data_IF_920754077427
#
_entry.id   IF_920754077427
#
_cell.length_a   1.000
_cell.length_b   1.000
_cell.length_c   1.000
_cell.angle_alpha   90.00
_cell.angle_beta   90.00
_cell.angle_gamma   90.00
#
_symmetry.space_group_name_H-M   'P 1'
#
loop_
_entity.id
_entity.type
_entity.pdbx_description
1 polymer ?
#
# COMPACT_ATOMS: atom_id res chain seq x y z
N UNK A 1 -18.85 -14.57 -9.42
CA UNK A 1 -18.53 -13.68 -8.53
C UNK A 1 -19.00 -12.45 -8.75
N UNK A 2 -19.71 -11.53 -8.18
CA UNK A 2 -20.17 -10.29 -9.06
C UNK A 2 -18.91 -9.35 -8.83
N UNK A 3 -18.58 -8.53 -9.88
CA UNK A 3 -17.52 -7.02 -9.54
C UNK A 3 -17.99 -6.32 -8.22
N UNK A 4 -19.08 -5.96 -7.74
CA UNK A 4 -19.16 -5.52 -6.89
C UNK A 4 -18.62 -6.21 -5.70
N UNK A 5 -18.93 -7.59 -5.17
CA UNK A 5 -18.91 -8.72 -4.32
C UNK A 5 -17.43 -8.51 -4.03
N UNK A 6 -16.91 -8.64 -5.26
CA UNK A 6 -15.07 -8.75 -5.17
C UNK A 6 -14.37 -7.54 -4.42
N UNK A 7 -15.31 -6.09 -4.90
CA UNK A 7 -14.33 -4.81 -4.27
C UNK A 7 -14.65 -4.40 -2.97
N UNK A 8 -15.94 -5.03 -2.77
CA UNK A 8 -16.36 -4.84 -0.92
C UNK A 8 -15.04 -5.94 0.05
N UNK A 9 -15.10 -6.90 -0.82
CA UNK A 9 -14.11 -8.08 -0.14
C UNK A 9 -12.91 -7.57 0.42
N UNK A 10 -12.63 -7.03 -0.81
CA UNK A 10 -10.97 -5.91 -0.76
C UNK A 10 -10.93 -5.43 -0.25
N UNK A 11 -12.35 -3.94 0.05
CA UNK A 11 -12.25 -2.88 0.92
C UNK A 11 -12.26 -3.77 2.32
N UNK A 12 -13.08 -4.71 2.73
CA UNK A 12 -12.83 -5.32 4.08
C UNK A 12 -11.73 -5.82 4.81
N UNK A 13 -10.96 -6.87 3.46
CA UNK A 13 -9.52 -6.63 4.16
C UNK A 13 -8.66 -5.79 3.95
N UNK A 14 -8.71 -4.43 3.54
CA UNK A 14 -7.96 -3.34 3.47
C UNK A 14 -7.87 -2.69 4.91
N UNK A 15 -9.56 -2.50 5.90
CA UNK A 15 -10.35 -2.31 6.75
C UNK A 15 -9.41 -2.60 7.93
N UNK A 16 -9.39 -4.31 7.84
CA UNK A 16 -8.52 -5.14 9.03
C UNK A 16 -7.28 -4.63 9.02
N UNK A 17 -6.48 -4.00 7.31
CA UNK A 17 -5.03 -4.32 7.82
C UNK A 17 -4.76 -2.67 7.71
N UNK A 18 -5.11 -1.45 7.95
CA UNK A 18 -5.43 -0.32 8.12
C UNK A 18 -5.82 -0.83 9.62
N UNK A 19 -6.54 -0.99 10.03
CA UNK A 19 -7.16 -1.02 11.54
C UNK A 19 -6.15 -1.71 12.12
N UNK A 20 -5.63 -2.68 11.94
CA UNK A 20 -4.26 -3.38 12.28
C UNK A 20 -3.61 -2.62 12.38
N UNK A 21 -2.91 -1.59 11.65
CA UNK A 21 -1.74 -0.38 11.71
C UNK A 21 -2.15 0.66 12.52
N UNK A 22 -3.14 1.12 12.48
CA UNK A 22 -3.50 1.86 13.86
C UNK A 22 -3.51 1.05 14.82
N UNK A 23 -4.23 -0.04 16.01
CA UNK A 23 -4.27 -0.68 16.77
C UNK A 23 -2.52 -0.90 17.19
N UNK A 24 -1.78 -1.60 15.85
CA UNK A 24 -0.19 -1.38 16.33
C UNK A 24 0.60 -0.30 17.04
N UNK A 25 0.17 1.06 16.38
CA UNK A 25 0.67 2.25 16.65
C UNK A 25 -0.04 2.94 18.03
N UNK A 26 -1.10 2.08 18.84
CA UNK A 26 -2.11 2.45 19.75
C UNK A 26 -0.72 1.81 20.84
N UNK A 27 -0.79 0.38 20.72
CA UNK A 27 0.00 -0.17 21.72
C UNK A 27 1.33 0.47 21.48
N UNK A 28 2.01 0.63 20.48
CA UNK A 28 3.22 0.92 20.66
C UNK A 28 3.65 2.40 21.53
N UNK A 29 2.77 3.15 21.25
CA UNK A 29 1.94 4.40 21.93
C UNK A 29 1.92 3.92 23.73
N UNK A 30 1.20 3.14 23.99
CA UNK A 30 0.90 2.37 25.22
C UNK A 30 1.97 2.76 25.89
N UNK A 31 2.92 1.75 25.23
CA UNK A 31 4.15 1.19 25.64
C UNK A 31 4.91 1.98 25.97
N UNK A 32 5.12 2.40 25.15
CA UNK A 32 6.14 4.08 25.18
C UNK A 32 5.89 5.20 26.67
N UNK A 33 4.84 5.01 26.63
CA UNK A 33 4.72 5.93 27.92
C UNK A 33 4.53 5.39 29.33
N UNK A 34 4.21 3.62 29.24
CA UNK A 34 4.20 3.12 30.29
C UNK A 34 5.62 2.81 30.92
N UNK A 35 6.73 2.64 29.80
CA UNK A 35 8.28 2.25 30.27
C UNK A 35 8.90 3.98 30.10
N UNK A 36 9.92 3.99 31.29
CA UNK A 36 10.61 5.28 31.53
C UNK A 36 11.26 5.60 30.58
N UNK A 37 11.82 7.10 29.73
CA UNK A 37 12.74 6.93 28.89
C UNK A 37 14.19 7.09 29.81
N UNK A 38 15.12 5.49 29.83
CA UNK A 38 16.14 5.82 30.47
C UNK A 38 16.90 4.56 29.13
N UNK A 39 18.70 5.09 29.25
CA UNK A 39 19.05 4.79 28.28
C UNK A 39 19.51 2.77 28.12
N UNK A 40 19.13 1.86 29.00
CA UNK A 40 19.05 0.94 29.01
C UNK A 40 17.48 0.30 28.91
N UNK A 41 16.04 1.61 28.97
CA UNK A 41 14.77 0.88 28.73
C UNK A 41 14.51 0.87 27.60
N UNK A 42 15.25 1.46 26.30
CA UNK A 42 14.59 1.09 24.90
C UNK A 42 14.87 -0.15 24.66
N UNK A 43 15.71 -1.01 25.05
CA UNK A 43 15.97 -2.93 24.68
C UNK A 43 14.70 -3.47 25.47
N UNK A 44 13.99 -2.80 27.01
CA UNK A 44 12.73 -3.51 27.09
C UNK A 44 11.50 -3.55 26.73
N UNK A 45 11.66 -1.25 26.06
CA UNK A 45 10.85 -1.44 24.82
C UNK A 45 9.94 -2.08 23.87
N UNK A 46 11.20 -2.42 22.88
CA UNK A 46 11.41 -3.35 22.13
C UNK A 46 10.98 -4.32 22.44
N UNK A 47 11.67 -5.15 23.65
CA UNK A 47 10.68 -6.87 23.55
C UNK A 47 10.08 -6.88 23.91
N UNK A 48 9.26 -5.99 24.91
CA UNK A 48 7.79 -5.94 25.05
C UNK A 48 6.51 -5.83 24.23
N UNK A 49 7.05 -4.87 23.22
CA UNK A 49 6.49 -4.68 22.04
C UNK A 49 6.74 -5.61 20.86
N UNK A 50 7.83 -6.22 20.79
CA UNK A 50 7.86 -7.47 19.94
C UNK A 50 7.17 -8.81 20.50
N UNK A 51 7.24 -8.88 21.59
CA UNK A 51 6.60 -10.18 22.65
C UNK A 51 4.50 -9.83 22.43
N UNK A 52 4.20 -8.99 22.29
CA UNK A 52 3.11 -8.49 22.63
C UNK A 52 2.68 -8.58 20.54
N UNK A 53 3.40 -7.99 19.76
CA UNK A 53 3.14 -7.87 18.49
C UNK A 53 3.03 -9.66 17.95
N UNK A 54 4.01 -10.22 18.50
CA UNK A 54 4.23 -11.57 18.14
C UNK A 54 2.75 -12.48 18.57
N UNK A 55 2.35 -12.47 19.87
CA UNK A 55 1.54 -13.42 20.33
C UNK A 55 -0.27 -12.81 19.31
N UNK A 56 -0.35 -11.09 19.31
CA UNK A 56 -1.16 -11.15 18.83
C UNK A 56 -1.16 -11.34 17.12
N UNK A 57 0.24 -12.07 16.11
CA UNK A 57 0.00 -12.44 15.16
C UNK A 57 0.06 -13.25 14.87
N UNK A 58 0.06 -14.90 15.90
CA UNK A 58 0.38 -15.96 15.90
C UNK A 58 -1.10 -16.72 16.05
N UNK A 59 -1.64 -15.89 17.15
CA UNK A 59 -2.95 -16.69 16.97
C UNK A 59 -4.20 -16.51 16.43
N UNK A 60 -4.14 -15.23 15.25
CA UNK A 60 -5.05 -15.40 14.35
C UNK A 60 -4.47 -16.44 12.97
N UNK A 61 -2.87 -15.92 13.07
CA UNK A 61 -2.23 -17.25 12.49
C UNK A 61 -2.58 -18.69 12.25
N UNK A 62 -2.38 -18.98 13.45
CA UNK A 62 -3.18 -20.32 13.79
C UNK A 62 -4.49 -20.64 13.39
N UNK A 63 -5.66 -19.56 13.72
CA UNK A 63 -6.85 -19.84 13.50
C UNK A 63 -6.81 -19.93 11.98
N UNK A 64 -6.33 -19.13 10.80
CA UNK A 64 -6.95 -19.14 9.53
C UNK A 64 -5.73 -20.60 9.30
N UNK A 65 -5.03 -21.32 9.94
CA UNK A 65 -4.36 -22.45 9.30
C UNK A 65 -5.47 -23.56 9.88
N UNK A 66 -6.04 -23.75 10.91
CA UNK A 66 -6.90 -24.75 11.22
C UNK A 66 -8.48 -24.34 10.34
N UNK A 67 -8.83 -23.23 9.80
CA UNK A 67 -10.16 -23.04 9.53
C UNK A 67 -9.63 -23.11 8.17
N UNK A 68 -8.54 -23.09 7.68
CA UNK A 68 -8.25 -23.46 6.35
C UNK A 68 -7.65 -24.66 5.68
N UNK A 69 -7.08 -25.13 6.60
CA UNK A 69 -6.47 -27.23 6.60
C UNK A 69 -7.63 -27.75 6.12
N UNK A 70 -8.98 -27.66 6.67
CA UNK A 70 -10.20 -28.37 6.37
C UNK A 70 -10.43 -28.45 4.65
N UNK A 71 -10.78 -26.95 4.20
CA UNK A 71 -10.85 -26.90 2.85
C UNK A 71 -9.83 -27.57 1.81
N UNK A 72 -8.85 -27.17 1.98
CA UNK A 72 -7.26 -27.60 1.69
C UNK A 72 -7.41 -29.01 1.02
N UNK A 73 -7.73 -29.89 2.52
CA UNK A 73 -7.80 -30.93 1.88
C UNK A 73 -9.10 -31.47 1.45
N UNK A 74 -9.81 -31.33 1.61
CA UNK A 74 -11.07 -31.40 0.15
C UNK A 74 -11.23 -31.01 -0.87
N UNK A 75 -10.25 -30.00 -1.35
CA UNK A 75 -10.11 -29.77 -2.29
C UNK A 75 -9.23 -30.54 -3.42
N UNK A 76 -8.18 -31.07 -2.45
CA UNK A 76 -6.86 -32.35 -3.45
C UNK A 76 -7.80 -33.72 -3.27
N UNK A 77 -8.78 -33.91 -2.43
CA UNK A 77 -9.29 -35.01 -2.77
C UNK A 77 -10.50 -34.95 -3.75
N UNK A 78 -10.80 -33.67 -3.67
CA UNK A 78 -11.89 -33.76 -5.47
C UNK A 78 -10.80 -33.60 -6.73
N UNK A 79 -10.15 -32.59 -6.73
CA UNK A 79 -9.21 -32.45 -7.79
C UNK A 79 -8.22 -33.47 -8.29
N UNK A 80 -8.41 -34.90 -8.00
CA UNK A 80 -7.56 -36.17 -8.06
C UNK A 80 -7.26 -36.51 -9.52
N UNK A 81 -7.41 -35.89 -10.45
CA UNK A 81 -7.00 -35.85 -11.89
C UNK A 81 -7.03 -34.86 -13.13
N UNK A 82 -7.17 -33.12 -12.54
CA UNK A 82 -7.32 -32.04 -13.67
C UNK A 82 -6.25 -31.52 -13.41
N UNK A 83 -5.11 -31.01 -12.73
CA UNK A 83 -4.41 -30.67 -12.61
C UNK A 83 -2.92 -30.47 -13.45
N UNK A 84 -3.39 -31.79 -14.40
CA UNK A 84 -2.30 -31.88 -15.45
C UNK A 84 -3.17 -31.33 -17.21
N UNK A 85 -3.70 -30.36 -16.40
CA UNK A 85 -3.92 -29.32 -18.10
C UNK A 85 -2.06 -28.58 -18.31
N UNK A 86 -1.66 -28.81 -18.63
CA UNK A 86 -0.58 -27.98 -19.39
C UNK A 86 -0.21 -26.73 -19.09
N UNK A 87 0.70 -27.03 -17.08
CA UNK A 87 0.22 -25.69 -16.65
C UNK A 87 1.77 -25.58 -17.19
N UNK A 88 2.29 -24.11 -18.11
CA UNK A 88 3.69 -23.78 -18.99
C UNK A 88 4.20 -23.95 -17.71
N UNK A 89 5.31 -24.29 -17.65
CA UNK A 89 6.85 -24.12 -17.08
C UNK A 89 6.53 -22.16 -16.66
N UNK A 90 6.79 -22.32 -15.37
CA UNK A 90 6.62 -21.18 -14.45
C UNK A 90 7.51 -19.77 -15.13
N UNK A 91 8.60 -20.06 -15.49
CA UNK A 91 9.63 -19.16 -16.69
C UNK A 91 8.62 -18.84 -17.78
N UNK A 92 7.55 -19.31 -18.31
CA UNK A 92 7.28 -19.22 -19.44
C UNK A 92 5.43 -18.47 -18.92
N UNK A 93 5.18 -18.72 -18.39
CA UNK A 93 4.42 -17.89 -17.37
C UNK A 93 4.24 -16.12 -16.83
N UNK A 94 5.72 -16.23 -16.70
CA UNK A 94 6.16 -14.73 -15.73
C UNK A 94 6.76 -14.39 -17.14
N UNK A 95 7.02 -15.04 -18.23
CA UNK A 95 7.27 -14.35 -19.57
C UNK A 95 6.08 -13.63 -20.09
N UNK A 96 4.99 -14.45 -20.24
CA UNK A 96 3.46 -14.22 -20.72
C UNK A 96 2.93 -12.78 -20.11
N UNK A 97 3.18 -13.12 -18.25
CA UNK A 97 2.83 -12.01 -17.89
C UNK A 97 2.93 -10.44 -18.08
N UNK A 98 4.66 -10.49 -18.13
CA UNK A 98 5.56 -9.24 -18.45
C UNK A 98 5.18 -8.80 -20.13
N UNK A 99 4.95 -9.96 -20.58
CA UNK A 99 3.79 -9.57 -21.94
C UNK A 99 2.43 -8.65 -22.04
N UNK A 100 1.62 -8.58 -21.08
CA UNK A 100 0.72 -8.21 -20.75
C UNK A 100 0.24 -7.03 -20.68
N UNK A 101 0.90 -5.49 -21.75
CA UNK A 101 0.72 -4.53 -21.48
C UNK A 101 -0.24 -3.64 -19.96
N UNK A 102 -1.54 -4.42 -19.90
CA UNK A 102 -2.26 -4.07 -19.09
C UNK A 102 -1.65 -4.18 -17.93
N UNK A 103 -1.20 -5.31 -17.58
CA UNK A 103 -0.18 -6.00 -16.47
C UNK A 103 0.80 -5.08 -15.91
N UNK A 104 1.27 -4.51 -16.81
CA UNK A 104 2.76 -4.07 -16.66
C UNK A 104 2.53 -2.65 -16.19
N UNK A 105 1.46 -2.03 -16.58
CA UNK A 105 0.76 -0.67 -16.22
C UNK A 105 0.41 -0.43 -15.07
N UNK A 106 -0.60 -1.97 -14.53
CA UNK A 106 -1.24 -1.83 -13.14
C UNK A 106 0.01 -1.91 -12.22
N UNK A 107 1.24 -3.22 -12.70
CA UNK A 107 2.10 -2.98 -11.78
C UNK A 107 2.86 -1.57 -11.40
N UNK A 108 3.21 -0.81 -12.41
CA UNK A 108 3.52 0.13 -12.79
C UNK A 108 2.92 1.56 -11.44
N UNK A 109 1.96 1.23 -11.76
CA UNK A 109 0.30 2.48 -10.90
C UNK A 109 0.94 1.57 -9.04
N UNK A 110 0.55 0.42 -9.04
CA UNK A 110 0.62 -0.17 -8.00
C UNK A 110 2.05 0.35 -7.27
N UNK A 111 3.24 0.27 -8.03
CA UNK A 111 4.89 1.04 -7.67
C UNK A 111 4.70 2.08 -6.95
N UNK A 112 4.46 2.82 -7.95
CA UNK A 112 3.90 4.52 -7.52
C UNK A 112 3.64 4.62 -6.96
N UNK A 113 2.63 4.08 -6.47
CA UNK A 113 1.17 4.32 -5.03
C UNK A 113 2.08 4.14 -4.22
N UNK A 114 2.68 2.39 -3.83
CA UNK A 114 2.92 2.04 -2.78
C UNK A 114 4.59 2.75 -2.13
N UNK A 115 5.27 3.38 -3.18
CA UNK A 115 6.47 4.27 -2.93
C UNK A 115 6.26 5.08 -2.20
N UNK A 116 5.43 5.87 -3.09
CA UNK A 116 5.06 7.05 -2.57
C UNK A 116 4.48 7.05 -1.29
N UNK A 117 3.42 6.34 -0.59
CA UNK A 117 3.05 5.84 1.21
C UNK A 117 4.16 5.57 1.64
N UNK A 118 5.22 4.65 1.11
CA UNK A 118 5.84 4.19 2.21
C UNK A 118 7.05 5.34 2.24
N UNK A 119 7.27 6.03 1.45
CA UNK A 119 8.17 6.55 1.49
C UNK A 119 7.86 8.59 2.37
N UNK A 120 6.78 8.73 2.25
CA UNK A 120 5.90 9.69 3.08
C UNK A 120 5.86 8.96 4.45
N UNK A 121 5.68 7.67 4.70
CA UNK A 121 5.80 7.45 6.04
C UNK A 121 7.34 7.39 6.81
N UNK A 122 8.05 6.57 5.95
CA UNK A 122 9.51 6.68 6.28
C UNK A 122 9.88 8.26 6.91
N UNK A 123 9.43 9.48 5.60
CA UNK A 123 10.11 10.88 5.78
C UNK A 123 9.31 11.68 7.39
N UNK A 124 8.00 10.82 6.99
CA UNK A 124 7.09 11.72 8.43
C UNK A 124 7.66 11.97 9.39
N UNK A 125 8.78 11.27 10.14
CA UNK A 125 9.49 10.82 11.42
C UNK A 125 10.61 12.22 11.75
N UNK A 126 10.87 11.94 10.64
CA UNK A 126 12.28 13.19 10.52
C UNK A 126 11.39 14.34 10.61
N UNK A 127 10.23 14.48 9.46
CA UNK A 127 9.76 15.81 9.32
C UNK A 127 8.83 16.24 10.86
N UNK A 128 8.04 15.51 11.20
CA UNK A 128 7.32 15.82 12.30
C UNK A 128 8.77 16.20 13.58
N UNK A 129 9.73 15.50 13.55
CA UNK A 129 10.79 15.40 15.22
C UNK A 129 11.40 16.35 14.77
N UNK A 130 12.62 16.65 12.98
CA UNK A 130 13.54 17.68 12.73
C UNK A 130 12.79 18.59 12.38
N UNK A 131 11.93 18.82 11.38
CA UNK A 131 11.73 20.15 11.33
C UNK A 131 10.59 20.79 11.79
N UNK A 132 9.49 20.43 12.32
CA UNK A 132 8.83 20.85 13.36
C UNK A 132 9.09 21.19 14.87
N UNK A 133 10.33 20.49 14.97
CA UNK A 133 10.97 20.47 16.24
C UNK A 133 9.78 19.92 17.38
N UNK A 134 8.47 19.14 17.14
CA UNK A 134 8.03 18.37 18.35
C UNK A 134 8.32 16.80 18.76
N UNK A 135 7.75 16.81 19.87
CA UNK A 135 8.01 15.70 20.54
C UNK A 135 7.69 14.05 19.80
N UNK A 136 8.60 13.54 20.05
CA UNK A 136 8.48 12.09 19.59
C UNK A 136 7.23 11.28 19.68
N UNK A 137 6.52 11.39 20.29
CA UNK A 137 5.27 11.08 20.69
C UNK A 137 4.00 11.72 19.55
N UNK A 138 4.41 12.58 18.69
CA UNK A 138 3.41 13.40 17.90
C UNK A 138 3.22 12.74 16.53
N UNK A 139 4.74 12.01 16.26
CA UNK A 139 4.61 11.10 15.27
C UNK A 139 4.25 10.21 14.92
N UNK A 140 3.30 8.96 15.90
CA UNK A 140 2.45 8.17 15.77
C UNK A 140 1.14 8.68 16.37
N UNK A 141 0.26 9.74 16.46
CA UNK A 141 -0.49 10.44 16.75
C UNK A 141 -0.67 11.03 15.36
N UNK A 142 0.27 11.75 14.38
CA UNK A 142 0.20 12.15 12.80
C UNK A 142 -0.24 10.83 12.25
N UNK A 143 0.81 9.41 12.22
CA UNK A 143 0.43 8.65 11.73
C UNK A 143 -1.10 7.95 11.80
N UNK A 144 -1.49 8.01 12.97
CA UNK A 144 -2.69 7.64 13.22
C UNK A 144 -3.89 8.65 12.70
N UNK A 145 -3.93 10.02 12.24
CA UNK A 145 -4.30 10.70 11.41
C UNK A 145 -4.34 10.51 10.47
N UNK A 146 -3.26 10.57 9.99
CA UNK A 146 -3.26 9.79 8.17
C UNK A 146 -3.71 8.32 7.97
N UNK A 147 -3.74 7.63 8.68
CA UNK A 147 -4.86 5.52 8.58
C UNK A 147 -5.54 6.15 9.22
N UNK A 148 -6.52 6.91 10.11
CA UNK A 148 -7.64 6.74 10.73
C UNK A 148 -8.24 7.59 9.27
N UNK A 149 -8.29 8.30 8.86
CA UNK A 149 -8.66 9.13 7.58
C UNK A 149 -8.53 8.23 6.36
N UNK A 150 -7.45 7.49 6.05
CA UNK A 150 -7.85 6.41 5.26
C UNK A 150 -8.59 5.74 5.22
N UNK A 151 -9.07 4.73 6.48
CA UNK A 151 -9.92 4.21 6.67
C UNK A 151 -11.34 4.30 6.47
N UNK A 152 -11.26 5.39 6.84
CA UNK A 152 -12.43 6.09 6.42
C UNK A 152 -13.01 6.62 5.14
N UNK A 153 -12.19 6.83 4.61
CA UNK A 153 -11.76 7.43 2.90
C UNK A 153 -11.80 6.51 2.04
N UNK A 154 -11.52 4.87 2.72
CA UNK A 154 -11.45 4.04 1.53
C UNK A 154 -12.92 3.49 1.40
N UNK A 155 -13.71 3.36 2.65
CA UNK A 155 -15.26 3.55 2.44
C UNK A 155 -16.16 4.52 1.36
N UNK A 156 -15.91 5.85 1.43
CA UNK A 156 -16.17 6.70 0.52
C UNK A 156 -15.66 6.48 -0.78
N UNK A 157 -14.60 6.25 -0.94
CA UNK A 157 -13.93 5.91 -2.65
C UNK A 157 -14.63 4.54 -3.04
N UNK A 158 -14.87 3.73 -2.10
CA UNK A 158 -15.27 2.32 -2.70
C UNK A 158 -16.75 2.95 -2.99
N UNK A 159 -17.51 3.44 -2.79
CA UNK A 159 -18.48 3.79 -2.70
C UNK A 159 -18.76 4.70 -4.13
N UNK A 160 -17.91 5.68 -3.97
CA UNK A 160 -17.76 6.63 -5.39
C UNK A 160 -17.46 5.69 -6.44
N UNK A 161 -16.37 4.36 -6.70
CA UNK A 161 -15.73 4.06 -7.66
C UNK A 161 -16.87 3.34 -8.39
N UNK A 162 -17.90 2.58 -7.69
CA UNK A 162 -18.75 2.15 -8.62
C UNK A 162 -19.83 3.10 -9.46
N UNK A 163 -19.81 4.53 -9.23
CA UNK A 163 -20.28 5.68 -10.08
C UNK A 163 -19.57 6.18 -11.11
N UNK A 164 -17.98 6.79 -10.55
CA UNK A 164 -17.24 6.98 -11.46
C UNK A 164 -16.03 6.27 -12.35
N UNK A 165 -16.08 5.21 -11.67
CA UNK A 165 -15.28 4.29 -12.04
C UNK A 165 -13.75 4.38 -11.76
N UNK A 166 -12.58 3.43 -11.78
CA UNK A 166 -11.58 3.34 -10.92
C UNK A 166 -10.68 4.30 -11.30
N UNK A 167 -10.51 4.50 -12.82
CA UNK A 167 -9.26 5.31 -13.27
C UNK A 167 -10.00 7.13 -12.78
N UNK A 168 -10.93 7.60 -12.74
CA UNK A 168 -11.28 8.83 -12.24
C UNK A 168 -10.91 9.10 -10.76
N UNK A 169 -11.31 7.68 -9.97
CA UNK A 169 -11.09 8.02 -8.54
C UNK A 169 -9.69 8.12 -7.94
N UNK A 170 -8.58 7.30 -8.75
CA UNK A 170 -7.40 7.41 -8.33
C UNK A 170 -6.27 8.57 -9.05
N UNK A 171 -7.12 9.60 -10.01
CA UNK A 171 -6.97 11.07 -10.71
C UNK A 171 -7.33 11.81 -9.66
N UNK A 172 -8.30 11.73 -9.07
CA UNK A 172 -9.00 12.94 -7.79
C UNK A 172 -7.98 12.23 -6.78
N UNK A 173 -8.08 11.25 -6.27
CA UNK A 173 -7.47 10.81 -4.64
C UNK A 173 -5.76 11.11 -4.62
N UNK A 174 -5.30 11.01 -6.10
CA UNK A 174 -3.74 11.13 -6.19
C UNK A 174 -3.33 12.59 -6.24
N UNK A 175 -4.71 13.43 -6.97
CA UNK A 175 -4.66 14.72 -7.00
C UNK A 175 -4.53 15.29 -5.50
N UNK A 176 -5.39 15.12 -4.99
CA UNK A 176 -5.50 15.35 -3.56
C UNK A 176 -4.55 15.30 -2.47
N UNK A 177 -3.69 14.12 -2.78
CA UNK A 177 -2.52 13.68 -2.38
C UNK A 177 -1.29 14.64 -2.40
N UNK A 178 -1.32 14.76 -4.03
CA UNK A 178 -0.18 16.19 -4.32
C UNK A 178 -0.36 17.04 -4.06
N UNK A 179 -1.85 17.92 -3.79
CA UNK A 179 -2.14 18.90 -2.84
C UNK A 179 -1.51 18.88 -1.42
N UNK A 180 -1.75 17.86 -0.42
CA UNK A 180 -0.95 17.51 0.66
C UNK A 180 0.43 17.64 0.40
N UNK A 181 0.61 17.03 -0.45
CA UNK A 181 2.77 17.18 -0.39
C UNK A 181 3.15 18.56 -0.33
N UNK A 182 2.14 19.24 -1.80
CA UNK A 182 2.85 20.46 -2.22
C UNK A 182 2.23 21.33 -0.40
N UNK A 183 1.50 21.03 0.06
CA UNK A 183 1.01 22.00 1.10
C UNK A 183 2.27 21.54 2.45
N UNK A 184 2.95 20.45 2.36
CA UNK A 184 3.93 20.10 3.30
C UNK A 184 5.19 21.02 3.09
N UNK A 185 5.47 21.29 2.32
CA UNK A 185 6.64 21.68 1.30
C UNK A 185 6.70 22.63 1.93
N UNK A 186 5.46 24.16 1.87
CA UNK A 186 5.35 25.12 2.29
C UNK A 186 5.25 25.69 3.72
N UNK A 187 5.11 24.11 5.00
CA UNK A 187 4.71 24.69 6.05
C UNK A 187 5.60 24.69 6.54
N UNK A 188 5.52 25.70 7.45
CA UNK A 188 6.38 26.27 8.87
C UNK A 188 6.31 25.34 10.01
N UNK A 189 7.69 26.03 11.04
CA UNK A 189 7.37 25.30 12.29
C UNK A 189 6.59 25.60 12.87
N UNK A 190 5.39 25.36 14.00
CA UNK A 190 4.70 26.37 14.48
C UNK A 190 3.15 25.92 13.98
N UNK A 191 3.23 25.47 12.83
CA UNK A 191 1.63 25.47 12.07
C UNK A 191 0.69 23.73 12.33
N UNK A 192 0.99 23.73 13.34
CA UNK A 192 0.35 22.55 13.92
C UNK A 192 -1.23 21.72 13.41
N UNK A 193 -1.61 23.14 13.58
CA UNK A 193 -3.07 22.87 13.10
C UNK A 193 -3.50 22.45 11.40
N UNK A 194 -2.75 23.24 10.93
CA UNK A 194 -2.14 23.07 9.48
C UNK A 194 -1.64 21.42 9.12
N UNK A 195 -0.49 21.34 9.60
CA UNK A 195 -0.08 19.62 9.76
C UNK A 195 -1.35 18.89 9.74
N UNK A 196 -2.51 19.21 10.51
CA UNK A 196 -3.21 17.96 10.83
C UNK A 196 -3.97 18.18 9.62
N UNK A 197 -4.53 19.32 9.12
CA UNK A 197 -5.28 19.43 7.93
C UNK A 197 -4.72 18.70 7.03
N UNK A 198 -3.55 18.45 5.92
CA UNK A 198 -2.53 18.23 5.33
C UNK A 198 -2.83 16.49 5.67
N UNK A 199 -2.24 16.48 6.93
CA UNK A 199 -2.77 14.77 7.21
C UNK A 199 -3.83 13.96 6.75
N UNK A 200 -5.25 14.71 7.25
CA UNK A 200 -6.45 14.56 6.83
C UNK A 200 -6.47 14.26 5.29
N UNK A 201 -5.98 15.28 4.33
CA UNK A 201 -5.94 15.58 3.19
C UNK A 201 -5.18 14.21 2.52
N UNK A 202 -3.68 14.22 3.05
CA UNK A 202 -2.99 12.98 2.94
C UNK A 202 -3.57 11.52 2.96
N UNK A 203 -4.55 11.16 3.77
CA UNK A 203 -5.44 9.97 4.26
C UNK A 203 -6.20 9.85 3.23
N UNK A 204 -6.99 11.21 2.90
CA UNK A 204 -8.02 10.74 1.42
C UNK A 204 -7.33 9.94 0.23
N UNK A 205 -6.10 10.11 0.29
CA UNK A 205 -5.53 9.94 -1.19
C UNK A 205 -4.71 8.56 -1.16
N UNK A 206 -4.05 8.71 0.06
CA UNK A 206 -3.66 7.33 0.75
C UNK A 206 -4.91 6.02 0.47
N UNK A 207 -6.16 6.05 0.43
CA UNK A 207 -7.04 5.52 0.85
C UNK A 207 -7.01 4.90 -0.60
N UNK A 208 -6.92 5.86 -1.86
CA UNK A 208 -7.56 5.41 -3.54
C UNK A 208 -5.91 4.72 -3.51
N UNK A 209 -4.73 4.91 -2.95
CA UNK A 209 -3.59 4.21 -3.36
C UNK A 209 -3.51 2.64 -3.15
N UNK A 210 -4.31 2.57 -1.70
CA UNK A 210 -4.50 1.32 -1.43
C UNK A 210 -5.78 0.37 -2.59
N UNK A 211 -6.72 0.87 -2.84
CA UNK A 211 -7.96 0.42 -3.08
C UNK A 211 -8.06 0.41 -4.62
N UNK A 212 -7.71 1.06 -5.63
CA UNK A 212 -7.37 1.30 -6.48
C UNK A 212 -6.59 0.25 -7.37
N UNK A 213 -5.21 0.02 -7.35
CA UNK A 213 -4.59 -0.62 -7.96
C UNK A 213 -4.72 -2.06 -8.14
N UNK A 214 -5.16 -2.24 -6.32
CA UNK A 214 -5.74 -4.61 -5.87
C UNK A 214 -7.08 -4.50 -6.59
N UNK A 215 -7.70 -3.60 -7.09
CA UNK A 215 -8.97 -3.73 -7.72
C UNK A 215 -9.04 -3.75 -9.13
N UNK A 216 -7.70 -3.27 -9.59
CA UNK A 216 -7.57 -3.44 -11.26
C UNK A 216 -6.89 -4.87 -11.65
N UNK A 217 -6.55 -5.21 -10.81
CA UNK A 217 -5.43 -6.94 -10.90
C UNK A 217 -7.10 -7.75 -11.35
N UNK A 218 -7.73 -7.66 -10.67
CA UNK A 218 -8.56 -8.87 -11.41
C UNK A 218 -8.99 -8.65 -12.47
N UNK A 219 -9.18 -7.13 -13.22
CA UNK A 219 -9.69 -7.07 -14.31
C UNK A 219 -8.73 -7.51 -15.37
N UNK A 220 -7.28 -7.47 -15.29
CA UNK A 220 -6.43 -8.30 -16.01
C UNK A 220 -6.06 -9.64 -16.04
N UNK A 221 -6.09 -9.92 -14.75
CA UNK A 221 -6.35 -11.84 -14.99
C UNK A 221 -7.80 -11.97 -15.68
N UNK A 222 -9.10 -11.45 -15.27
CA UNK A 222 -9.70 -11.83 -16.15
C UNK A 222 -9.87 -11.31 -17.85
N UNK A 223 -9.20 -10.50 -18.26
CA UNK A 223 -8.81 -10.17 -19.96
C UNK A 223 -7.21 -11.54 -20.26
N UNK A 224 -5.92 -12.15 -19.09
CA UNK A 224 -5.45 -12.92 -19.58
C UNK A 224 -6.16 -14.30 -19.71
N UNK A 225 -7.66 -14.66 -18.83
CA UNK A 225 -8.23 -15.93 -18.75
C UNK A 225 -8.79 -15.78 -20.55
N UNK A 226 -9.42 -14.88 -20.36
CA UNK A 226 -10.04 -14.37 -21.68
C UNK A 226 -9.18 -15.27 -23.34
N UNK A 227 -7.94 -14.69 -22.84
CA UNK A 227 -6.72 -14.51 -24.27
C UNK A 227 -6.13 -16.11 -24.43
N UNK A 228 -5.77 -16.87 -22.80
CA UNK A 228 -4.98 -17.63 -22.93
C UNK A 228 -5.82 -18.83 -22.30
N UNK A 229 -6.93 -18.77 -21.35
CA UNK A 229 -7.87 -20.13 -21.50
C UNK A 229 -7.36 -20.26 -20.01
N UNK A 230 -6.37 -19.94 -19.46
CA UNK A 230 -5.35 -20.12 -18.19
C UNK A 230 -5.91 -19.12 -17.30
N UNK A 231 -6.34 -19.69 -16.01
CA UNK A 231 -6.20 -18.95 -14.36
C UNK A 231 -4.70 -19.07 -14.01
N UNK A 232 -4.08 -18.02 -13.95
CA UNK A 232 -2.60 -17.76 -13.57
C UNK A 232 -2.82 -16.79 -12.17
N UNK A 233 -3.74 -16.05 -11.09
CA UNK A 233 -4.19 -15.85 -10.39
C UNK A 233 -2.72 -15.49 -9.48
N UNK A 234 -2.09 -16.86 -8.91
CA UNK A 234 -1.38 -16.54 -8.22
C UNK A 234 0.56 -15.62 -8.32
N UNK A 235 0.59 -16.56 -10.53
CA UNK A 235 1.60 -15.64 -10.43
C UNK A 235 1.75 -13.93 -10.70
N UNK A 236 0.34 -13.48 -11.16
CA UNK A 236 0.13 -12.26 -11.47
C UNK A 236 0.27 -11.46 -9.94
N UNK A 237 -0.25 -11.84 -9.02
CA UNK A 237 0.22 -11.33 -6.99
C UNK A 237 1.27 -11.33 -6.62
N UNK A 238 1.89 -12.79 -6.98
CA UNK A 238 3.11 -13.00 -6.45
C UNK A 238 4.11 -12.02 -7.12
N UNK A 239 4.09 -11.44 -8.30
CA UNK A 239 4.94 -11.15 -9.16
C UNK A 239 4.98 -9.38 -8.78
N UNK A 240 3.30 -9.24 -8.56
CA UNK A 240 3.59 -7.77 -7.94
C UNK A 240 4.22 -7.74 -6.21
N UNK A 241 3.63 -8.54 -5.63
CA UNK A 241 4.38 -8.53 -4.50
C UNK A 241 5.53 -8.46 -3.79
N UNK A 242 6.55 -9.47 -5.45
CA UNK A 242 7.93 -9.09 -5.21
C UNK A 242 8.31 -7.89 -5.53
N UNK A 243 8.30 -7.39 -6.93
CA UNK A 243 8.51 -6.16 -7.41
C UNK A 243 8.41 -4.85 -6.25
N UNK A 244 7.06 -4.87 -5.80
CA UNK A 244 7.15 -4.47 -4.56
C UNK A 244 8.18 -3.83 -3.69
N UNK A 245 8.72 -5.21 -3.31
CA UNK A 245 9.59 -5.35 -2.12
C UNK A 245 10.99 -4.80 -2.75
N UNK A 246 11.58 -4.90 -3.91
CA UNK A 246 12.48 -4.87 -4.42
C UNK A 246 12.59 -3.20 -4.90
N UNK A 247 11.11 -2.47 -5.10
CA UNK A 247 11.03 -1.40 -5.36
C UNK A 247 11.29 -0.60 -4.22
N UNK A 248 10.87 -0.67 -3.15
CA UNK A 248 10.63 -0.47 -1.60
C UNK A 248 12.15 -0.57 -1.50
N UNK A 249 12.82 -1.31 -1.42
CA UNK A 249 14.20 -1.81 -0.89
C UNK A 249 14.74 -0.59 -1.65
N UNK A 250 15.06 -0.77 -3.02
CA UNK A 250 15.80 0.61 -3.61
C UNK A 250 15.54 1.94 -3.39
N UNK A 251 14.39 2.22 -3.09
CA UNK A 251 13.40 3.44 -3.05
C UNK A 251 13.86 3.77 -1.43
N UNK A 252 13.91 3.45 -0.65
CA UNK A 252 14.31 3.62 0.65
C UNK A 252 15.78 3.51 0.60
N UNK A 253 16.34 2.84 -0.02
CA UNK A 253 18.41 2.88 0.06
C UNK A 253 18.71 4.11 -0.89
N UNK A 254 18.02 4.90 -1.99
CA UNK A 254 18.51 6.08 -2.52
C UNK A 254 18.02 7.21 -1.68
N UNK A 255 16.85 7.04 -0.80
CA UNK A 255 16.72 8.49 0.05
C UNK A 255 17.28 8.19 1.54
N UNK A 256 17.76 7.23 2.26
CA UNK A 256 18.59 7.14 3.02
C UNK A 256 19.62 7.35 2.47
N UNK A 257 20.74 7.20 0.90
CA UNK A 257 22.04 7.69 0.57
C UNK A 257 21.77 9.10 0.62
N UNK A 258 20.44 9.81 -0.02
CA UNK A 258 20.20 11.20 -0.02
C UNK A 258 20.27 12.14 0.87
N UNK A 259 19.59 11.53 2.06
CA UNK A 259 19.90 12.06 3.50
C UNK A 259 21.37 12.27 4.13
N UNK A 260 21.80 11.04 4.12
CA UNK A 260 23.45 11.08 4.18
C UNK A 260 24.35 11.84 3.38
N UNK A 261 24.13 11.99 2.16
CA UNK A 261 24.79 13.16 1.22
C UNK A 261 24.04 14.38 1.50
N UNK A 262 23.41 14.89 1.83
CA UNK A 262 22.47 16.29 2.83
C UNK A 262 23.11 16.68 3.75
N UNK A 263 24.27 15.55 4.48
CA UNK A 263 24.35 15.79 5.78
C UNK A 263 23.90 15.41 7.07
N UNK A 264 22.45 14.99 6.97
CA UNK A 264 21.83 14.50 8.09
C UNK A 264 22.32 13.89 9.52
N UNK A 265 22.77 15.24 10.35
CA UNK A 265 22.61 14.07 11.76
C UNK A 265 21.70 13.48 12.34
N UNK A 266 21.94 12.00 12.55
CA UNK A 266 20.90 11.00 13.08
C UNK A 266 20.70 11.37 14.59
N UNK A 267 20.06 11.47 15.19
CA UNK A 267 20.17 11.46 16.70
C UNK A 267 20.31 9.89 17.50
N UNK A 268 21.46 10.86 18.24
CA UNK A 268 22.47 9.60 18.59
C UNK A 268 22.03 9.83 20.55
N UNK A 269 22.37 8.95 21.52
CA UNK A 269 22.06 8.60 22.63
C UNK A 269 22.64 9.97 23.64
N UNK A 270 23.96 9.99 22.37
CA UNK A 270 24.92 11.12 23.17
C UNK A 270 24.51 12.56 22.44
N UNK A 271 23.32 13.05 21.60
CA UNK A 271 23.46 14.06 21.07
C UNK A 271 22.03 13.90 20.95
N UNK A 272 20.96 14.08 21.62
CA UNK A 272 19.34 13.75 21.64
C UNK A 272 18.59 14.77 20.71
N UNK A 273 19.09 15.85 20.20
CA UNK A 273 18.60 16.59 19.08
C UNK A 273 19.68 17.67 18.24
N UNK A 274 20.64 16.88 17.56
CA UNK A 274 21.34 17.78 16.67
C UNK A 274 20.84 19.05 16.18
N UNK A 275 20.88 19.93 16.28
CA UNK A 275 20.89 21.10 15.06
C UNK A 275 21.40 20.80 13.84
N UNK A 276 20.47 20.28 12.95
CA UNK A 276 20.32 19.46 11.42
C UNK A 276 21.04 21.12 10.76
N UNK A 277 22.12 21.17 9.89
CA UNK A 277 22.10 21.84 8.74
C UNK A 277 20.97 22.55 7.80
N UNK A 278 20.89 23.53 7.19
CA UNK A 278 19.85 23.91 6.53
C UNK A 278 19.61 23.19 5.29
N UNK A 279 20.75 22.56 4.99
CA UNK A 279 20.75 21.67 3.80
C UNK A 279 19.95 20.49 4.00
N UNK A 280 20.12 19.86 4.93
CA UNK A 280 19.31 18.39 5.70
C UNK A 280 17.99 18.94 5.96
N UNK A 281 17.57 19.99 6.68
CA UNK A 281 16.14 20.12 6.81
C UNK A 281 15.55 20.53 5.03
N UNK A 282 16.21 21.18 4.16
CA UNK A 282 15.89 21.42 2.85
C UNK A 282 15.41 19.64 2.14
N UNK A 283 16.38 19.41 2.56
CA UNK A 283 16.67 17.92 2.03
C UNK A 283 15.50 16.87 2.52
N UNK A 284 14.86 17.07 3.55
CA UNK A 284 13.54 16.54 4.50
C UNK A 284 12.56 17.25 3.59
N UNK A 285 12.33 18.34 3.17
CA UNK A 285 11.21 19.05 2.86
C UNK A 285 10.97 18.58 1.21
N UNK A 286 11.94 18.39 0.46
CA UNK A 286 11.94 18.06 -0.46
C UNK A 286 11.53 16.33 -0.84
N UNK A 287 12.48 15.49 0.26
CA UNK A 287 12.31 14.28 0.15
C UNK A 287 10.45 13.97 0.75
N UNK A 288 10.05 14.68 1.82
CA UNK A 288 8.91 14.43 2.02
C UNK A 288 7.63 14.70 1.00
N UNK A 289 8.32 15.82 -0.03
CA UNK A 289 7.05 16.05 -0.70
C UNK A 289 7.36 16.62 -1.97
N UNK A 290 8.13 16.78 -3.06
CA UNK A 290 8.55 16.11 -4.37
C UNK A 290 9.17 15.06 -4.96
N UNK A 291 9.70 14.25 -3.93
CA UNK A 291 9.87 12.57 -4.05
C UNK A 291 8.87 12.04 -4.29
N UNK A 292 7.81 11.90 -3.10
CA UNK A 292 6.51 10.93 -3.34
C UNK A 292 5.50 11.97 -4.74
N UNK A 293 5.99 13.02 -4.73
CA UNK A 293 5.02 13.45 -5.66
C UNK A 293 5.04 13.30 -7.14
N UNK A 294 6.59 13.03 -7.42
CA UNK A 294 7.08 12.68 -8.42
C UNK A 294 6.47 11.26 -8.82
N UNK A 295 6.82 9.87 -8.11
CA UNK A 295 5.94 8.77 -8.03
C UNK A 295 4.73 9.04 -8.22
N UNK A 296 3.51 9.41 -7.83
CA UNK A 296 2.59 10.30 -7.82
C UNK A 296 1.86 10.03 -9.22
N UNK A 297 2.59 11.17 -9.64
CA UNK A 297 2.51 12.12 -11.11
C UNK A 297 2.94 11.09 -12.35
N UNK A 298 4.07 9.79 -11.89
CA UNK A 298 4.19 8.70 -12.74
C UNK A 298 3.42 7.56 -12.71
N UNK A 299 2.54 7.63 -11.25
CA UNK A 299 1.30 6.26 -10.87
C UNK A 299 0.31 7.32 -11.87
N UNK A 300 -0.41 8.33 -11.85
CA UNK A 300 -1.20 8.97 -12.77
C UNK A 300 -0.75 8.52 -14.39
N UNK A 301 0.13 8.71 -14.79
CA UNK A 301 0.36 8.69 -16.15
C UNK A 301 -0.07 7.29 -16.58
N UNK A 302 0.52 5.98 -15.98
CA UNK A 302 0.33 5.04 -16.20
C UNK A 302 -1.27 4.64 -16.16
N UNK A 303 -1.66 5.06 -14.73
CA UNK A 303 -3.53 4.81 -15.03
C UNK A 303 -4.04 5.50 -16.01
N UNK A 304 -3.55 6.81 -17.07
CA UNK A 304 -4.10 7.21 -17.88
C UNK A 304 -3.69 6.23 -19.02
N UNK A 305 -2.68 5.76 -19.25
CA UNK A 305 -2.30 4.72 -20.40
C UNK A 305 -2.71 3.67 -20.36
N UNK A 306 -3.52 3.22 -19.28
CA UNK A 306 -4.28 1.89 -18.80
C UNK A 306 -5.49 2.13 -19.19
N UNK A 307 -5.64 0.81 -20.46
CA UNK A 307 -6.53 0.59 -21.69
C UNK A 307 -7.92 -0.06 -20.91
N UNK A 308 -7.75 -0.62 -19.76
CA UNK A 308 -9.12 -1.49 -19.51
C UNK A 308 -10.44 0.00 -18.87
N UNK A 309 -11.38 0.21 -19.72
CA UNK A 309 -11.98 1.16 -19.01
C UNK A 309 -13.60 0.07 -18.66
N UNK A 310 -14.54 0.81 -17.56
CA UNK A 310 -15.66 0.41 -17.08
C UNK A 310 -16.15 -0.19 -17.78
N UNK A 311 -16.30 0.15 -19.33
CA UNK A 311 -17.04 -0.50 -20.56
C UNK A 311 -16.35 -2.19 -20.97
N UNK A 312 -14.60 -1.67 -21.41
CA UNK A 312 -13.93 -2.47 -21.91
C UNK A 312 -14.31 -3.94 -20.56
N UNK A 313 -14.26 -3.81 -19.60
CA UNK A 313 -14.14 -5.10 -18.41
C UNK A 313 -15.71 -5.43 -18.14
N UNK A 314 -16.45 -4.67 -18.82
CA UNK A 314 -18.24 -5.47 -18.82
C UNK A 314 -18.24 -6.43 -20.27
N UNK A 315 -17.08 -6.02 -21.00
CA UNK A 315 -17.14 -6.76 -22.46
C UNK A 315 -16.60 -8.08 -22.15
N UNK A 316 -15.16 -7.65 -21.60
CA UNK A 316 -14.87 -9.09 -21.07
C UNK A 316 -15.24 -10.38 -20.05
N UNK A 317 -16.16 -9.84 -19.41
CA UNK A 317 -17.15 -10.34 -18.61
C UNK A 317 -18.26 -11.09 -19.18
N UNK A 318 -18.60 -10.19 -20.47
CA UNK A 318 -20.14 -11.20 -20.97
C UNK A 318 -19.22 -12.27 -22.03
N UNK A 319 -17.82 -11.85 -22.58
CA UNK A 319 -17.39 -12.52 -23.50
C UNK A 319 -16.82 -14.06 -22.42
N UNK A 320 -16.07 -13.83 -21.48
CA UNK A 320 -15.90 -15.09 -20.75
C UNK A 320 -17.34 -15.45 -20.30
N UNK A 321 -18.53 -15.22 -19.59
CA UNK A 321 -19.85 -15.48 -19.76
C UNK A 321 -19.72 -16.54 -20.77
N UNK A 322 -19.68 -16.34 -22.23
CA UNK A 322 -20.22 -16.83 -22.92
C UNK A 322 -19.50 -18.04 -23.40
N UNK A 323 -18.21 -17.36 -23.19
CA UNK A 323 -16.70 -18.54 -23.50
C UNK A 323 -17.01 -19.99 -22.22
N UNK A 324 -17.70 -19.79 -21.41
CA UNK A 324 -17.64 -20.63 -19.93
C UNK A 324 -19.49 -21.14 -20.23
N UNK A 325 -20.13 -20.62 -20.88
CA UNK A 325 -21.47 -21.25 -21.39
C UNK A 325 -21.61 -22.11 -22.86
N UNK A 326 -20.21 -22.10 -23.59
CA UNK A 326 -20.34 -22.93 -24.71
C UNK A 326 -19.50 -24.44 -24.03
N UNK A 327 -18.75 -24.05 -23.58
CA UNK A 327 -18.43 -25.18 -22.87
C UNK A 327 -19.13 -26.00 -21.71
N UNK A 328 -19.95 -25.80 -21.55
CA UNK A 328 -21.54 -26.42 -20.08
C UNK A 328 -22.13 -27.07 -21.45
N UNK A 329 -22.34 -26.87 -22.49
CA UNK A 329 -23.42 -27.32 -23.57
C UNK A 329 -22.54 -28.36 -24.54
N UNK A 330 -21.56 -28.30 -24.77
CA UNK A 330 -20.96 -29.30 -25.17
C UNK A 330 -19.95 -30.10 -24.22
#
# INVERSE_FOLDING_TARGET
SDYDERTILNSFRFSFSIGGGIFSLIVATIISVLIPDSPDSTYQEYLVLGGVCAILSVIPLFWCFLGTRKRVWSRHSTSGNQDNSDSLPLVEQIKIALSNRPFLLVIGIYLCSWLGVQLTASILAYFVINWMGLPKVMFPLMAMVVQGTSLVMLFVWSAISKRYGKKSIYFMGMGLWIIAQAGLFFLQPGQVSLMYILAILAGCGVSTAYLVPWSMIPDVIDLDELNTGQRREGVFYSFMVFLQKIGLAVGLFLVGQSLGFAGFQPTTPDNPVPIQPDSALLAIRLAISLLPTLFLVIGMIFTFLYPITKEVHADILLRLSEKKRRQNLD
#
